data_IF_321118655247
#
_entry.id   IF_321118655247
#
_cell.length_a   1.000
_cell.length_b   1.000
_cell.length_c   1.000
_cell.angle_alpha   90.00
_cell.angle_beta   90.00
_cell.angle_gamma   90.00
#
_symmetry.space_group_name_H-M   'P 1'
#
loop_
_entity.id
_entity.type
_entity.pdbx_description
1 polymer ?
#
# COMPACT_ATOMS: atom_id res chain seq x y z
N UNK A 1 -26.04 26.64 17.56
CA UNK A 1 -26.21 28.05 18.24
C UNK A 1 -26.88 28.01 19.77
N UNK A 2 -26.06 28.66 20.76
CA UNK A 2 -26.25 29.22 21.87
C UNK A 2 -27.22 29.77 22.40
N UNK A 3 -27.82 29.74 23.44
CA UNK A 3 -29.13 30.73 24.14
C UNK A 3 -28.34 31.95 23.72
N UNK A 4 -27.39 32.54 24.12
CA UNK A 4 -26.85 33.92 24.03
C UNK A 4 -26.68 34.44 22.15
N UNK A 5 -27.07 33.56 21.83
CA UNK A 5 -27.36 33.72 19.76
C UNK A 5 -26.10 33.47 19.18
N UNK A 6 -24.79 33.23 20.54
CA UNK A 6 -23.59 32.78 18.99
C UNK A 6 -23.58 31.38 18.94
N UNK A 7 -22.97 31.49 17.37
CA UNK A 7 -23.14 30.44 16.63
C UNK A 7 -21.46 30.16 16.62
N UNK A 8 -21.24 28.59 16.68
CA UNK A 8 -20.12 28.06 16.55
C UNK A 8 -19.98 27.03 14.88
N UNK A 9 -19.22 27.06 14.31
CA UNK A 9 -19.39 26.18 13.36
C UNK A 9 -18.15 25.04 13.38
N UNK A 10 -18.08 23.84 13.44
CA UNK A 10 -17.31 22.89 13.15
C UNK A 10 -17.35 21.78 11.96
N UNK A 11 -16.27 21.50 11.29
CA UNK A 11 -16.05 20.91 10.00
C UNK A 11 -15.45 19.24 11.15
N UNK A 12 -15.53 18.27 10.86
CA UNK A 12 -15.51 17.18 11.62
C UNK A 12 -15.50 16.21 10.92
N UNK A 13 -14.15 15.47 10.98
CA UNK A 13 -13.69 13.97 9.95
C UNK A 13 -14.52 12.85 10.46
N UNK A 14 -15.75 12.56 9.49
CA UNK A 14 -16.50 10.75 10.13
C UNK A 14 -15.63 9.57 9.55
N UNK A 15 -15.63 8.56 10.11
CA UNK A 15 -15.21 7.60 9.89
C UNK A 15 -16.11 6.26 9.42
N UNK A 16 -15.95 6.14 8.48
CA UNK A 16 -16.87 4.66 7.90
C UNK A 16 -16.84 3.59 8.44
N UNK A 17 -17.91 3.54 9.38
CA UNK A 17 -18.06 2.32 9.72
C UNK A 17 -18.76 0.69 9.29
N UNK A 18 -19.12 1.47 7.64
CA UNK A 18 -19.65 0.42 6.73
C UNK A 18 -18.77 0.72 5.59
N UNK A 19 -18.09 0.06 5.01
CA UNK A 19 -17.25 0.43 3.28
C UNK A 19 -18.13 0.13 2.34
N UNK A 20 -19.40 -0.14 2.33
CA UNK A 20 -19.73 -0.99 1.03
C UNK A 20 -21.11 0.77 0.80
N UNK A 21 -21.36 0.98 2.00
CA UNK A 21 -22.49 2.14 2.03
C UNK A 21 -22.10 3.37 2.54
N UNK A 22 -20.84 3.53 3.19
CA UNK A 22 -20.34 4.54 3.76
C UNK A 22 -20.77 5.25 4.73
N UNK A 23 -21.95 4.33 5.60
CA UNK A 23 -22.61 4.73 6.94
C UNK A 23 -20.83 5.17 7.87
N UNK A 24 -21.01 6.64 8.69
CA UNK A 24 -20.03 6.89 8.92
C UNK A 24 -20.45 7.09 10.27
N UNK A 25 -19.73 7.35 11.14
CA UNK A 25 -19.55 7.66 13.18
C UNK A 25 -18.83 9.24 13.41
N UNK A 26 -18.82 10.15 13.78
CA UNK A 26 -18.20 10.63 14.54
C UNK A 26 -19.07 11.55 15.56
N UNK A 27 -17.83 12.44 16.34
CA UNK A 27 -18.18 12.87 17.69
C UNK A 27 -17.15 14.46 17.22
N UNK A 28 -18.14 15.58 17.50
CA UNK A 28 -17.82 16.94 17.95
C UNK A 28 -18.48 17.11 18.96
N UNK A 29 -17.25 18.12 19.97
CA UNK A 29 -17.22 18.77 21.34
C UNK A 29 -17.61 20.33 20.67
N UNK A 30 -17.72 20.96 21.51
CA UNK A 30 -17.76 22.60 21.80
C UNK A 30 -18.23 23.03 23.50
N UNK A 31 -17.43 23.67 23.63
CA UNK A 31 -16.99 24.67 24.94
C UNK A 31 -17.95 25.78 24.47
N UNK A 32 -18.56 26.05 25.58
CA UNK A 32 -19.64 27.48 25.67
C UNK A 32 -19.00 28.60 25.31
N UNK A 33 -20.00 29.75 24.45
CA UNK A 33 -18.82 31.10 24.61
C UNK A 33 -18.25 31.40 25.60
N UNK A 34 -17.20 32.38 25.23
CA UNK A 34 -16.38 32.93 26.27
C UNK A 34 -17.37 33.64 27.11
N UNK A 35 -17.28 33.78 28.15
CA UNK A 35 -17.93 34.59 29.17
C UNK A 35 -19.14 34.30 29.22
N UNK A 36 -20.13 33.42 29.04
CA UNK A 36 -21.33 32.91 29.35
C UNK A 36 -21.48 32.43 30.85
N UNK A 37 -19.90 31.00 30.78
CA UNK A 37 -19.96 30.92 32.38
C UNK A 37 -18.59 31.35 32.88
N UNK A 38 -18.66 32.43 33.69
CA UNK A 38 -17.69 32.76 34.43
C UNK A 38 -16.50 31.82 34.85
N UNK A 39 -17.10 30.56 35.76
CA UNK A 39 -16.01 29.51 36.58
C UNK A 39 -15.80 28.44 35.28
N UNK A 40 -14.29 28.20 35.55
CA UNK A 40 -13.99 26.89 34.57
C UNK A 40 -14.89 25.71 35.19
N UNK A 41 -15.56 25.34 36.49
CA UNK A 41 -16.13 24.43 36.62
C UNK A 41 -17.69 23.71 36.20
N UNK A 42 -18.32 25.43 36.25
CA UNK A 42 -19.33 25.77 35.51
C UNK A 42 -19.42 25.30 34.21
N UNK A 43 -18.71 26.23 33.13
CA UNK A 43 -18.52 26.20 31.96
C UNK A 43 -18.30 24.75 31.49
N UNK A 44 -17.33 23.46 32.24
CA UNK A 44 -17.27 22.31 31.78
C UNK A 44 -18.78 21.69 32.11
N UNK A 45 -19.46 21.69 33.24
CA UNK A 45 -21.39 21.11 33.15
C UNK A 45 -21.91 21.64 31.63
N UNK A 46 -21.52 22.68 30.94
CA UNK A 46 -22.43 23.20 29.98
C UNK A 46 -21.93 22.87 28.64
N UNK A 47 -20.50 21.90 28.51
CA UNK A 47 -20.21 21.62 27.60
C UNK A 47 -21.12 20.19 26.45
N UNK A 48 -21.08 20.82 25.23
CA UNK A 48 -21.97 20.08 24.26
C UNK A 48 -21.16 19.09 23.39
N UNK A 49 -21.39 17.76 23.83
CA UNK A 49 -20.88 16.61 22.91
C UNK A 49 -22.22 15.97 21.83
N UNK A 50 -21.61 16.07 20.41
CA UNK A 50 -22.83 15.37 19.60
C UNK A 50 -21.77 14.28 18.79
N UNK A 51 -23.06 13.30 19.24
CA UNK A 51 -22.10 11.41 19.13
C UNK A 51 -22.92 11.12 17.82
N UNK A 52 -22.62 10.76 16.58
CA UNK A 52 -23.91 9.81 15.77
C UNK A 52 -23.19 9.63 14.72
N UNK A 53 -24.34 9.41 13.22
CA UNK A 53 -23.86 8.16 12.34
C UNK A 53 -24.20 9.38 11.39
N UNK A 54 -23.27 9.45 10.00
CA UNK A 54 -24.10 10.14 8.67
C UNK A 54 -24.39 9.16 7.59
N UNK A 55 -25.02 9.36 7.35
CA UNK A 55 -25.59 8.37 5.85
C UNK A 55 -25.34 8.80 4.77
N UNK A 56 -24.36 9.40 3.62
CA UNK A 56 -24.89 9.93 2.23
C UNK A 56 -25.93 9.34 1.52
N UNK A 57 -26.68 8.33 1.68
CA UNK A 57 -27.69 8.65 0.94
C UNK A 57 -28.90 7.64 2.11
N UNK A 58 -29.55 8.48 2.67
CA UNK A 58 -30.16 8.33 3.93
C UNK A 58 -31.33 7.29 3.39
N UNK A 59 -31.46 6.05 4.58
CA UNK A 59 -32.51 5.12 4.94
C UNK A 59 -32.96 5.18 6.01
N UNK A 60 -33.95 5.01 6.10
CA UNK A 60 -34.79 5.27 7.90
C UNK A 60 -35.10 4.17 7.94
N UNK A 61 -34.95 3.55 8.85
CA UNK A 61 -35.51 1.66 9.22
C UNK A 61 -35.59 2.06 10.92
N UNK A 62 -36.29 0.95 11.58
CA UNK A 62 -36.71 0.20 12.72
C UNK A 62 -37.96 0.49 12.71
N UNK A 63 -38.70 0.24 13.86
CA UNK A 63 -40.39 0.30 13.94
C UNK A 63 -40.74 2.09 14.31
N UNK A 64 -39.69 2.86 14.41
CA UNK A 64 -40.47 3.87 14.84
C UNK A 64 -39.48 4.96 13.19
N UNK A 65 -38.78 4.37 12.42
CA UNK A 65 -37.77 5.15 11.56
C UNK A 65 -36.89 6.31 12.29
N UNK A 66 -36.96 5.62 13.06
CA UNK A 66 -35.30 6.11 14.32
C UNK A 66 -33.96 5.94 13.78
N UNK A 67 -33.81 4.64 12.96
CA UNK A 67 -32.06 4.03 12.71
C UNK A 67 -31.92 4.45 11.12
N UNK A 68 -31.00 5.74 11.19
CA UNK A 68 -30.01 6.03 9.99
C UNK A 68 -29.59 5.11 9.64
N UNK A 69 -29.61 4.43 8.48
CA UNK A 69 -28.63 3.38 7.44
C UNK A 69 -28.35 4.03 6.30
N UNK A 70 -27.66 4.10 5.74
CA UNK A 70 -26.90 4.46 4.50
C UNK A 70 -27.28 3.54 2.95
N UNK A 71 -28.18 3.53 2.14
CA UNK A 71 -28.23 2.76 1.20
C UNK A 71 -27.24 3.00 0.52
N UNK A 72 -26.31 3.82 0.22
CA UNK A 72 -25.29 3.96 -1.01
C UNK A 72 -24.44 5.21 -0.58
N UNK A 73 -23.25 4.47 -1.43
CA UNK A 73 -21.90 5.29 -1.17
C UNK A 73 -22.30 6.84 -1.39
N UNK A 74 -23.26 6.95 -2.44
CA UNK A 74 -23.05 8.46 -3.11
C UNK A 74 -23.51 9.31 -2.15
N UNK A 75 -23.47 10.90 -2.42
CA UNK A 75 -23.69 11.85 -1.83
C UNK A 75 -25.17 12.13 -2.62
N UNK A 76 -26.24 11.43 -1.86
CA UNK A 76 -27.45 11.46 -3.10
C UNK A 76 -28.33 12.13 -2.04
N UNK A 77 -28.80 11.85 -1.03
CA UNK A 77 -29.52 11.96 0.40
C UNK A 77 -29.14 12.53 1.62
N UNK A 78 -28.12 13.10 1.68
CA UNK A 78 -26.91 13.36 2.83
C UNK A 78 -27.50 13.41 3.98
N UNK A 79 -27.63 12.64 5.35
CA UNK A 79 -28.60 12.71 6.65
C UNK A 79 -27.84 12.60 7.69
N UNK A 80 -27.73 13.20 8.71
CA UNK A 80 -27.62 12.59 10.10
C UNK A 80 -28.23 12.53 11.23
N UNK A 81 -28.17 11.53 11.97
CA UNK A 81 -28.67 10.92 13.03
C UNK A 81 -27.48 10.91 14.31
N UNK A 82 -28.05 12.30 15.31
CA UNK A 82 -26.83 12.32 16.25
C UNK A 82 -27.62 12.53 18.08
N UNK A 83 -26.84 12.16 19.01
CA UNK A 83 -26.80 11.82 20.22
C UNK A 83 -26.75 13.28 20.30
N UNK A 84 -27.19 14.09 21.18
CA UNK A 84 -26.99 15.42 22.27
C UNK A 84 -26.28 15.35 23.38
N UNK A 85 -25.72 15.56 24.05
CA UNK A 85 -25.07 15.42 25.31
C UNK A 85 -24.58 16.97 25.73
N UNK A 86 -24.89 16.72 27.02
CA UNK A 86 -24.10 18.09 28.05
C UNK A 86 -23.59 17.47 29.56
N UNK A 87 -22.51 18.48 29.45
CA UNK A 87 -21.92 17.79 30.40
C UNK A 87 -20.28 18.27 30.58
N UNK A 88 -19.29 17.93 31.27
CA UNK A 88 -18.11 17.70 31.09
C UNK A 88 -17.78 17.20 30.36
N UNK A 89 -17.55 17.44 28.76
CA UNK A 89 -17.10 16.21 27.47
C UNK A 89 -15.26 16.22 28.09
N UNK A 90 -15.14 16.65 28.80
CA UNK A 90 -13.09 16.33 28.75
C UNK A 90 -12.39 17.33 27.94
N UNK A 91 -12.71 18.17 27.66
CA UNK A 91 -12.02 19.59 26.60
C UNK A 91 -11.00 20.14 27.37
N UNK A 92 -11.26 19.81 28.60
CA UNK A 92 -10.13 21.25 29.56
C UNK A 92 -8.68 19.97 30.16
N UNK A 93 -9.25 18.94 30.42
CA UNK A 93 -8.10 17.94 30.69
C UNK A 93 -7.01 17.80 30.20
N UNK A 94 -6.85 17.90 29.22
CA UNK A 94 -5.53 18.14 28.47
C UNK A 94 -4.85 16.45 28.00
N UNK A 95 -6.00 15.93 28.40
CA UNK A 95 -5.88 13.88 28.24
C UNK A 95 -6.29 13.73 26.16
N UNK A 96 -5.50 13.04 25.92
CA UNK A 96 -5.81 12.92 24.32
C UNK A 96 -7.29 12.15 24.22
N UNK A 97 -7.71 12.82 23.62
CA UNK A 97 -9.47 12.55 23.51
C UNK A 97 -9.66 11.05 21.89
N UNK A 98 -10.11 10.18 21.91
CA UNK A 98 -10.63 9.56 20.30
C UNK A 98 -11.48 10.83 19.65
N UNK A 99 -11.26 10.99 18.93
CA UNK A 99 -11.94 11.91 17.67
C UNK A 99 -13.12 11.59 17.33
N UNK A 100 -13.09 10.43 17.29
CA UNK A 100 -14.68 9.59 16.33
C UNK A 100 -15.55 8.85 17.01
N UNK A 101 -14.61 8.48 18.63
CA UNK A 101 -15.58 7.80 19.64
C UNK A 101 -16.00 9.04 20.52
N UNK A 102 -17.35 8.88 21.46
CA UNK A 102 -17.66 9.84 22.34
C UNK A 102 -16.69 8.66 23.39
N UNK A 103 -16.25 9.10 25.15
CA UNK A 103 -15.58 8.28 25.85
C UNK A 103 -17.05 7.91 26.73
N UNK A 104 -17.47 6.53 26.71
CA UNK A 104 -18.16 6.80 27.02
C UNK A 104 -18.42 6.09 28.67
N UNK A 105 -17.15 6.35 29.21
CA UNK A 105 -16.80 6.40 30.90
C UNK A 105 -17.26 7.88 31.19
N UNK A 106 -17.26 9.09 30.98
CA UNK A 106 -18.66 10.15 30.66
C UNK A 106 -19.53 9.90 30.84
N UNK A 107 -20.11 9.39 30.36
CA UNK A 107 -21.80 8.97 30.70
C UNK A 107 -21.97 8.01 31.26
N UNK A 108 -21.01 6.69 31.60
CA UNK A 108 -21.38 6.24 32.80
C UNK A 108 -20.76 7.01 33.96
N UNK A 109 -20.19 7.47 34.13
CA UNK A 109 -19.58 8.40 35.55
C UNK A 109 -20.74 9.71 35.82
N UNK A 110 -21.59 9.76 34.91
CA UNK A 110 -22.85 10.78 35.10
C UNK A 110 -22.11 12.34 34.47
N UNK A 111 -21.42 12.20 34.02
CA UNK A 111 -20.61 13.83 33.73
C UNK A 111 -21.35 14.10 32.38
N UNK A 112 -21.60 13.51 31.74
CA UNK A 112 -22.10 13.48 30.24
C UNK A 112 -23.82 13.21 30.26
N UNK A 113 -24.58 13.69 29.81
CA UNK A 113 -26.06 13.44 30.06
C UNK A 113 -26.73 13.54 28.81
N UNK A 114 -27.12 12.35 28.00
CA UNK A 114 -27.64 12.58 26.77
C UNK A 114 -28.92 13.14 26.97
N UNK A 115 -29.19 14.21 26.46
CA UNK A 115 -30.69 15.07 26.60
C UNK A 115 -31.81 15.17 24.87
N UNK A 116 -30.99 14.85 24.03
CA UNK A 116 -32.32 14.36 22.69
C UNK A 116 -31.09 13.50 21.89
N UNK A 117 -31.95 13.07 21.04
CA UNK A 117 -31.40 12.60 19.74
C UNK A 117 -31.98 13.44 18.51
N UNK A 118 -31.44 13.81 17.27
CA UNK A 118 -32.11 14.47 16.37
C UNK A 118 -32.08 14.29 14.83
N UNK A 119 -32.31 13.96 14.38
CA UNK A 119 -32.63 13.65 13.34
C UNK A 119 -32.48 15.09 11.81
N UNK A 120 -31.45 15.20 11.11
CA UNK A 120 -30.95 16.48 10.54
C UNK A 120 -30.65 16.05 8.88
N UNK A 121 -31.12 16.71 7.71
CA UNK A 121 -30.78 17.08 6.56
C UNK A 121 -30.00 17.81 6.63
N UNK A 122 -29.14 18.22 5.58
CA UNK A 122 -28.56 19.43 5.06
C UNK A 122 -29.26 20.75 5.36
N UNK A 123 -28.80 21.79 5.55
CA UNK A 123 -29.60 23.24 5.98
C UNK A 123 -30.38 22.67 6.95
N UNK A 124 -31.16 21.75 7.52
CA UNK A 124 -32.11 21.50 8.51
C UNK A 124 -31.08 21.91 10.41
N UNK A 125 -31.96 21.97 10.94
CA UNK A 125 -31.74 22.53 12.35
C UNK A 125 -33.30 22.20 13.73
N UNK A 126 -32.40 21.69 14.55
CA UNK A 126 -33.18 21.21 15.48
C UNK A 126 -33.21 22.32 16.70
N UNK A 127 -34.08 21.99 17.63
CA UNK A 127 -33.77 22.76 18.94
C UNK A 127 -33.68 21.48 20.00
N UNK A 128 -32.83 21.44 20.94
CA UNK A 128 -32.22 20.95 22.10
C UNK A 128 -32.42 21.68 23.77
N UNK A 129 -33.31 21.48 24.44
CA UNK A 129 -33.77 21.80 25.52
C UNK A 129 -32.38 21.32 26.09
N UNK A 130 -31.39 22.10 27.29
CA UNK A 130 -30.57 21.52 27.92
C UNK A 130 -30.32 21.93 29.19
N UNK A 131 -31.46 22.17 29.89
CA UNK A 131 -32.02 22.64 31.47
C UNK A 131 -31.62 23.70 31.29
N UNK A 132 -30.26 24.52 30.85
CA UNK A 132 -30.49 25.98 31.27
C UNK A 132 -30.90 26.76 30.19
N UNK A 133 -31.47 26.49 29.10
CA UNK A 133 -31.91 27.07 27.76
C UNK A 133 -31.86 26.17 26.84
N UNK A 134 -31.89 26.84 25.88
CA UNK A 134 -32.46 26.23 24.04
C UNK A 134 -30.95 26.60 23.60
N UNK A 135 -30.67 24.98 22.81
CA UNK A 135 -29.68 25.10 21.92
C UNK A 135 -29.76 24.51 20.35
N UNK A 136 -29.58 25.07 19.49
CA UNK A 136 -29.94 24.94 18.15
C UNK A 136 -28.61 24.24 17.24
N UNK A 137 -29.22 22.97 16.82
CA UNK A 137 -27.97 22.05 16.67
C UNK A 137 -28.15 22.46 14.57
N UNK A 138 -27.79 22.75 13.82
CA UNK A 138 -27.88 22.57 12.68
C UNK A 138 -26.95 21.68 11.75
N UNK A 139 -27.14 21.10 11.14
CA UNK A 139 -26.40 20.58 9.78
C UNK A 139 -26.07 20.91 8.70
N UNK A 140 -25.43 21.54 7.98
CA UNK A 140 -24.67 22.75 7.25
C UNK A 140 -24.65 21.40 6.48
N UNK A 141 -23.80 20.83 5.99
CA UNK A 141 -23.91 19.69 5.11
C UNK A 141 -22.80 18.71 5.23
N UNK A 142 -22.16 17.77 4.13
CA UNK A 142 -21.26 16.98 4.03
C UNK A 142 -20.45 17.24 3.04
N UNK A 143 -18.90 17.79 3.10
CA UNK A 143 -17.69 17.42 1.90
C UNK A 143 -17.26 15.66 1.56
N UNK A 144 -16.90 15.58 0.86
CA UNK A 144 -15.94 14.56 0.60
C UNK A 144 -14.49 14.90 0.77
N UNK A 145 -13.52 14.12 1.54
CA UNK A 145 -12.92 14.25 1.71
C UNK A 145 -11.12 12.77 0.69
N UNK A 146 -10.37 13.28 0.80
CA UNK A 146 -9.71 11.67 0.05
C UNK A 146 -8.35 12.09 0.74
N UNK A 147 -7.39 11.31 1.74
CA UNK A 147 -6.48 11.07 2.46
C UNK A 147 -5.27 10.67 1.40
N UNK A 148 -3.88 11.39 0.79
CA UNK A 148 -3.21 11.13 -0.08
C UNK A 148 -1.89 11.05 0.20
N UNK A 149 -1.13 9.69 0.19
CA UNK A 149 -0.20 9.30 0.87
C UNK A 149 0.96 9.88 -0.03
N UNK A 150 1.72 10.46 -0.18
CA UNK A 150 2.86 10.78 -1.37
C UNK A 150 3.89 9.98 -0.93
N UNK A 151 4.62 9.06 -1.41
CA UNK A 151 5.69 8.67 -1.03
C UNK A 151 6.65 8.76 -2.12
N UNK A 152 7.97 9.44 -1.49
CA UNK A 152 9.00 9.67 -2.52
C UNK A 152 10.27 9.08 -1.97
N UNK A 153 10.27 7.77 -2.68
CA UNK A 153 11.69 6.93 -2.45
C UNK A 153 12.90 7.15 -3.64
N UNK A 154 13.45 7.72 -3.08
CA UNK A 154 14.85 8.23 -4.62
C UNK A 154 15.43 7.01 -4.43
N UNK A 155 15.51 5.76 -3.47
CA UNK A 155 16.58 4.68 -3.80
C UNK A 155 15.50 3.31 -5.04
N UNK A 156 14.35 3.82 -6.00
CA UNK A 156 13.78 3.27 -6.51
C UNK A 156 14.53 3.19 -7.96
N UNK A 157 15.68 4.21 -7.95
CA UNK A 157 16.37 4.23 -9.70
C UNK A 157 17.20 3.66 -9.28
N UNK A 158 18.20 3.32 -8.53
CA UNK A 158 19.30 1.95 -8.15
C UNK A 158 18.52 1.28 -7.99
N UNK A 159 17.73 0.76 -7.25
CA UNK A 159 17.31 -0.82 -7.39
C UNK A 159 17.05 -1.23 -8.85
N UNK A 160 16.78 0.02 -9.35
CA UNK A 160 16.38 -1.04 -10.57
C UNK A 160 17.66 -0.99 -11.33
N UNK A 161 18.07 -0.12 -11.79
CA UNK A 161 19.93 -0.29 -12.05
C UNK A 161 20.40 -0.95 -11.43
N UNK A 162 20.09 -1.23 -10.49
CA UNK A 162 21.00 -3.19 -9.96
C UNK A 162 20.56 -4.53 -10.71
N UNK A 163 18.89 -3.81 -10.67
CA UNK A 163 18.55 -5.30 -10.94
C UNK A 163 18.87 -5.63 -12.67
N UNK A 164 18.81 -4.37 -13.58
CA UNK A 164 19.29 -4.55 -14.81
C UNK A 164 20.53 -4.71 -15.09
N UNK A 165 21.70 -4.67 -14.07
CA UNK A 165 23.01 -5.23 -14.26
C UNK A 165 23.31 -6.41 -14.23
N UNK A 166 22.29 -7.20 -13.26
CA UNK A 166 21.71 -8.42 -12.77
C UNK A 166 21.36 -8.75 -13.76
N UNK A 167 20.26 -8.38 -14.35
CA UNK A 167 19.91 -8.98 -15.42
C UNK A 167 21.33 -9.19 -17.10
N UNK A 168 21.94 -8.10 -16.87
CA UNK A 168 22.53 -8.33 -18.11
C UNK A 168 23.81 -8.99 -18.00
N UNK A 169 24.16 -8.94 -16.46
CA UNK A 169 25.44 -10.37 -16.14
C UNK A 169 24.58 -11.70 -16.49
N UNK A 170 23.72 -11.81 -15.82
CA UNK A 170 23.28 -13.04 -16.04
C UNK A 170 23.24 -13.62 -18.04
N UNK A 171 22.54 -12.45 -18.11
CA UNK A 171 22.30 -12.73 -20.07
C UNK A 171 24.01 -13.13 -20.74
N UNK A 172 24.72 -11.95 -20.00
CA UNK A 172 26.21 -12.54 -20.42
C UNK A 172 26.86 -13.47 -20.04
N UNK A 173 26.53 -14.15 -18.64
CA UNK A 173 26.83 -15.48 -18.38
C UNK A 173 26.56 -16.73 -19.11
N UNK A 174 25.45 -16.79 -19.37
CA UNK A 174 24.60 -17.57 -20.27
C UNK A 174 24.99 -17.63 -21.93
N UNK A 175 25.04 -16.44 -22.47
CA UNK A 175 26.17 -16.33 -23.93
C UNK A 175 27.51 -16.96 -24.11
N UNK A 176 28.31 -16.74 -22.89
CA UNK A 176 29.87 -16.89 -23.02
C UNK A 176 29.63 -18.28 -23.01
N UNK A 177 30.04 -19.01 -23.83
CA UNK A 177 29.85 -20.53 -24.16
C UNK A 177 31.15 -21.32 -23.34
N UNK A 178 31.41 -21.91 -22.50
CA UNK A 178 32.12 -22.69 -22.13
C UNK A 178 32.84 -24.12 -22.69
N UNK A 179 33.98 -23.58 -23.37
CA UNK A 179 34.13 -25.06 -23.96
C UNK A 179 35.63 -25.52 -23.42
N UNK A 180 36.19 -27.26 -23.10
CA UNK A 180 36.95 -27.82 -22.79
C UNK A 180 37.70 -28.40 -23.70
N UNK A 181 39.19 -28.33 -23.75
CA UNK A 181 39.97 -29.28 -24.53
C UNK A 181 40.98 -30.10 -23.52
N UNK A 182 40.78 -31.05 -24.08
CA UNK A 182 41.89 -32.26 -23.31
C UNK A 182 42.80 -32.23 -24.56
N UNK A 183 44.24 -32.27 -23.63
CA UNK A 183 45.18 -32.88 -24.77
C UNK A 183 45.94 -33.86 -24.09
N UNK A 184 45.90 -34.67 -24.78
CA UNK A 184 46.84 -36.53 -24.42
C UNK A 184 48.25 -36.45 -24.89
N UNK A 185 48.89 -36.73 -24.25
CA UNK A 185 50.59 -37.14 -25.08
C UNK A 185 50.68 -38.10 -24.81
N UNK A 186 51.19 -39.33 -25.85
CA UNK A 186 51.41 -40.53 -25.48
C UNK A 186 52.81 -40.88 -26.88
N UNK A 187 53.83 -41.45 -25.76
CA UNK A 187 54.87 -41.91 -26.65
C UNK A 187 54.58 -42.95 -27.23
N UNK A 188 55.66 -43.01 -28.71
CA UNK A 188 55.24 -44.07 -29.38
C UNK A 188 56.47 -44.24 -30.22
N UNK A 189 56.43 -45.12 -31.06
CA UNK A 189 57.13 -45.31 -32.13
C UNK A 189 56.60 -45.63 -33.54
N UNK A 190 57.58 -44.61 -34.50
CA UNK A 190 56.75 -44.36 -35.79
C UNK A 190 57.40 -45.92 -37.10
N UNK A 191 56.55 -46.16 -37.59
CA UNK A 191 56.70 -47.30 -38.51
C UNK A 191 58.04 -47.22 -39.15
N UNK A 192 59.01 -46.39 -39.01
CA UNK A 192 60.28 -46.08 -39.39
C UNK A 192 61.27 -46.54 -37.91
N UNK A 193 60.61 -46.95 -36.95
CA UNK A 193 61.61 -46.73 -35.74
C UNK A 193 61.84 -46.05 -34.77
N UNK A 194 61.14 -44.50 -35.56
CA UNK A 194 61.67 -43.27 -34.61
C UNK A 194 60.75 -43.10 -33.48
N UNK A 195 61.36 -42.48 -32.49
CA UNK A 195 60.34 -41.97 -31.50
C UNK A 195 59.01 -41.02 -31.47
N UNK A 196 58.13 -41.31 -31.45
CA UNK A 196 57.62 -39.95 -32.02
C UNK A 196 56.43 -40.02 -30.53
N UNK A 197 55.50 -38.82 -30.37
CA UNK A 197 54.71 -38.13 -29.71
C UNK A 197 53.65 -38.15 -30.17
N UNK A 198 52.50 -39.06 -30.37
CA UNK A 198 51.07 -39.39 -30.43
C UNK A 198 50.34 -37.81 -29.45
N UNK A 199 49.76 -37.18 -30.05
CA UNK A 199 48.93 -36.34 -29.44
C UNK A 199 47.57 -36.41 -30.04
N UNK A 200 46.07 -36.95 -28.82
CA UNK A 200 44.61 -36.76 -28.90
C UNK A 200 44.87 -35.71 -28.20
N UNK A 201 43.77 -35.18 -29.33
CA UNK A 201 42.39 -33.62 -28.67
C UNK A 201 41.59 -34.08 -28.69
N UNK A 202 40.41 -33.59 -28.05
CA UNK A 202 39.12 -34.05 -27.12
C UNK A 202 38.52 -32.76 -27.23
N UNK A 203 37.78 -32.04 -27.60
CA UNK A 203 36.82 -31.14 -27.26
C UNK A 203 35.85 -31.42 -26.73
N UNK A 204 35.07 -30.44 -25.87
CA UNK A 204 33.34 -30.71 -25.00
C UNK A 204 33.23 -28.94 -25.00
N UNK A 205 32.23 -29.08 -26.05
CA UNK A 205 30.97 -27.88 -25.92
C UNK A 205 29.97 -28.35 -25.21
N UNK A 206 29.80 -28.10 -23.66
CA UNK A 206 29.13 -27.98 -22.55
C UNK A 206 27.35 -27.31 -22.70
N UNK A 207 27.33 -26.48 -23.59
CA UNK A 207 26.40 -25.19 -24.26
C UNK A 207 25.51 -25.49 -25.63
N UNK A 208 26.66 -25.63 -26.17
CA UNK A 208 26.02 -25.74 -27.98
C UNK A 208 26.21 -26.85 -28.47
N UNK A 209 24.70 -26.72 -28.93
CA UNK A 209 24.25 -28.53 -29.32
C UNK A 209 24.90 -28.06 -31.27
N UNK A 210 25.40 -27.07 -32.02
CA UNK A 210 25.91 -27.02 -32.77
C UNK A 210 27.33 -27.71 -32.96
N UNK A 211 28.04 -27.85 -31.73
CA UNK A 211 29.26 -28.57 -31.30
C UNK A 211 30.18 -27.35 -31.25
N UNK A 212 31.54 -27.66 -31.66
CA UNK A 212 32.78 -26.60 -32.01
C UNK A 212 32.73 -26.15 -33.24
N UNK A 213 32.18 -26.76 -34.15
CA UNK A 213 32.46 -26.10 -35.82
C UNK A 213 33.54 -26.12 -36.28
N UNK A 214 33.83 -25.36 -36.80
CA UNK A 214 35.38 -25.17 -37.36
C UNK A 214 36.58 -24.45 -36.72
N UNK A 215 35.87 -24.16 -35.20
CA UNK A 215 36.49 -23.20 -34.40
C UNK A 215 37.58 -24.69 -33.74
N UNK A 216 37.54 -25.95 -33.49
CA UNK A 216 38.28 -26.86 -32.69
C UNK A 216 38.90 -27.08 -33.99
N UNK A 217 38.61 -27.09 -34.87
CA UNK A 217 40.15 -27.12 -35.90
C UNK A 217 40.87 -26.30 -36.28
N UNK A 218 40.72 -25.48 -35.62
CA UNK A 218 41.70 -23.89 -35.90
C UNK A 218 42.47 -24.09 -34.33
N UNK A 219 42.18 -24.89 -33.46
CA UNK A 219 42.43 -24.55 -32.24
C UNK A 219 43.49 -26.20 -32.59
N UNK A 220 43.33 -26.92 -32.94
CA UNK A 220 43.98 -28.30 -33.20
C UNK A 220 44.85 -27.87 -34.07
N UNK A 221 44.80 -27.06 -35.12
CA UNK A 221 45.82 -26.57 -36.21
C UNK A 221 46.93 -26.12 -35.29
N UNK A 222 46.22 -24.81 -34.62
CA UNK A 222 47.52 -23.77 -33.71
C UNK A 222 48.01 -24.42 -32.83
N UNK A 223 47.37 -25.96 -31.64
CA UNK A 223 48.37 -27.07 -31.01
C UNK A 223 49.21 -27.43 -31.74
N UNK A 224 49.13 -28.17 -32.83
CA UNK A 224 49.76 -28.67 -33.79
C UNK A 224 51.03 -28.23 -34.40
N UNK A 225 50.81 -26.82 -34.89
CA UNK A 225 51.65 -26.50 -35.10
C UNK A 225 51.32 -26.84 -36.98
N UNK A 226 50.38 -26.98 -37.62
CA UNK A 226 49.95 -26.91 -38.67
C UNK A 226 49.11 -25.56 -39.14
N UNK A 227 49.36 -25.00 -40.28
CA UNK A 227 49.22 -23.68 -41.00
C UNK A 227 47.09 -24.16 -41.18
N UNK A 228 46.44 -23.48 -41.06
CA UNK A 228 44.86 -23.95 -41.16
C UNK A 228 44.54 -23.98 -42.69
N UNK A 229 45.49 -23.13 -43.24
CA UNK A 229 45.17 -23.24 -45.19
C UNK A 229 46.18 -24.28 -46.13
N UNK A 230 46.83 -25.31 -45.54
CA UNK A 230 47.45 -26.53 -45.80
C UNK A 230 46.27 -27.65 -45.98
N UNK A 231 45.46 -27.63 -45.70
CA UNK A 231 44.55 -29.06 -45.55
C UNK A 231 43.51 -29.17 -46.93
N UNK A 232 43.78 -28.56 -47.58
CA UNK A 232 42.42 -28.60 -48.89
C UNK A 232 42.59 -29.64 -49.53
N UNK A 233 43.30 -30.94 -49.50
CA UNK A 233 43.94 -31.54 -49.77
C UNK A 233 43.21 -33.61 -49.47
N UNK A 234 43.24 -33.80 -48.32
CA UNK A 234 42.70 -34.90 -47.67
C UNK A 234 41.46 -35.27 -47.02
N UNK A 235 40.13 -35.53 -47.48
CA UNK A 235 39.46 -36.08 -46.90
C UNK A 235 39.10 -37.05 -46.04
N UNK A 236 40.39 -37.56 -45.77
CA UNK A 236 40.07 -39.21 -45.24
C UNK A 236 39.10 -39.32 -44.13
N UNK A 237 37.66 -39.91 -44.76
CA UNK A 237 36.83 -40.01 -43.74
C UNK A 237 37.14 -40.67 -42.64
N UNK A 238 36.94 -40.11 -41.39
CA UNK A 238 37.49 -40.29 -40.32
C UNK A 238 35.69 -41.34 -39.69
N UNK A 239 35.84 -42.36 -39.94
CA UNK A 239 34.50 -43.30 -39.33
C UNK A 239 34.90 -43.55 -37.95
N UNK A 240 34.03 -43.32 -37.48
CA UNK A 240 34.16 -43.18 -35.82
C UNK A 240 33.65 -44.81 -35.09
N UNK A 241 33.00 -45.93 -36.23
CA UNK A 241 32.87 -47.27 -35.92
C UNK A 241 33.88 -48.57 -35.81
N UNK A 242 35.41 -47.58 -36.34
CA UNK A 242 36.01 -48.61 -36.82
C UNK A 242 37.04 -49.02 -35.64
N UNK A 243 36.17 -49.68 -34.16
CA UNK A 243 37.25 -49.77 -33.23
C UNK A 243 36.07 -51.78 -32.98
#
# INVERSE_FOLDING_TARGET
TWPNGETRTQMVQFRPTDVFTFLSSGVMRFDPPAGMYPDLEERRQHQIAIEGNFAPTARWAGPNGDQLQSAFPSMDDPAVSVDVYVGDAGLDTGRPQNVFVLDQSLVADGRLEKVSRVQLTPGSEATVDTGDGEVKVRFDGAAEYANYQISRDPTQVWALLAAAVMLAGLAGSLAIKRRRIWVRLRPGTSAAGEAVTHVELAGLARTDRAGWGREFDDIAAAILGLDPDDDEGDQGEFNPYDL
#
